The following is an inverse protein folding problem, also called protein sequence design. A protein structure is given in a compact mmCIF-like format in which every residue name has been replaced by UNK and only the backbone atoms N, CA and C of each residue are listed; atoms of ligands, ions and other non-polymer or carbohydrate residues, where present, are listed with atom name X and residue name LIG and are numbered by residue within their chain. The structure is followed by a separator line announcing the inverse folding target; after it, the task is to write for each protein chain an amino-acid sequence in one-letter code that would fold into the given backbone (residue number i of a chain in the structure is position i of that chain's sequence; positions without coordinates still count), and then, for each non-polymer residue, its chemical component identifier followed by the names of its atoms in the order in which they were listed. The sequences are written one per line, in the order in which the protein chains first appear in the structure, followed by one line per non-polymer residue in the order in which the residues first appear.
data_IF_896730363319
#
_entry.id   IF_896730363319
#
_cell.length_a   1.000
_cell.length_b   1.000
_cell.length_c   1.000
_cell.angle_alpha   90.00
_cell.angle_beta   90.00
_cell.angle_gamma   90.00
#
_symmetry.space_group_name_H-M   'P 1'
#
loop_
_entity.id
_entity.type
_entity.pdbx_description
1 polymer ?
#
# COMPACT_ATOMS: atom_id res chain seq x y z
N UNK A 1 14.83 -7.64 39.88
CA UNK A 1 13.50 -7.33 39.68
C UNK A 1 13.11 -7.65 38.13
N UNK A 2 12.26 -8.91 38.29
CA UNK A 2 12.26 -9.48 36.69
C UNK A 2 11.20 -8.97 35.53
N UNK A 3 11.56 -8.44 34.27
CA UNK A 3 10.44 -7.51 33.22
C UNK A 3 10.30 -8.80 31.95
N UNK A 4 9.29 -8.62 32.08
CA UNK A 4 8.69 -9.33 31.23
C UNK A 4 8.07 -8.42 29.74
N UNK A 5 8.57 -8.09 28.79
CA UNK A 5 8.17 -7.67 27.78
C UNK A 5 8.21 -8.43 26.27
N UNK A 6 7.45 -8.18 25.82
CA UNK A 6 6.50 -8.74 24.24
C UNK A 6 6.69 -7.83 23.14
N UNK A 7 6.99 -8.13 21.97
CA UNK A 7 6.17 -7.91 20.86
C UNK A 7 5.63 -8.91 19.89
N UNK A 8 5.20 -7.91 18.94
CA UNK A 8 4.52 -9.28 17.60
C UNK A 8 5.29 -8.25 15.84
N UNK A 9 4.60 -9.07 15.30
CA UNK A 9 5.10 -8.61 14.24
C UNK A 9 3.81 -9.44 13.38
N UNK A 10 3.33 -8.72 12.11
CA UNK A 10 2.77 -9.22 10.51
C UNK A 10 2.95 -9.75 9.72
N UNK A 11 2.31 -10.70 8.99
CA UNK A 11 2.97 -11.49 7.19
C UNK A 11 3.07 -10.31 6.37
N UNK A 12 3.72 -9.90 5.38
CA UNK A 12 3.23 -9.04 4.42
C UNK A 12 1.76 -9.33 3.42
N UNK A 13 1.04 -10.33 4.08
CA UNK A 13 -0.46 -10.38 3.57
C UNK A 13 -1.46 -9.75 4.65
N UNK A 14 -0.45 -9.26 5.73
CA UNK A 14 -1.72 -9.18 6.80
C UNK A 14 -2.46 -7.87 5.95
N UNK A 15 -3.75 -7.40 5.71
CA UNK A 15 -4.60 -6.66 5.51
C UNK A 15 -4.14 -5.35 5.36
N UNK A 16 -3.73 -4.78 6.77
CA UNK A 16 -3.37 -3.35 6.90
C UNK A 16 -2.01 -3.67 6.29
N UNK A 17 -1.17 -4.42 6.29
CA UNK A 17 0.39 -3.94 5.83
C UNK A 17 0.27 -4.39 4.10
N UNK A 18 -1.22 -4.40 3.55
CA UNK A 18 -1.53 -4.60 2.19
C UNK A 18 -1.63 -3.27 1.98
N UNK A 19 -2.43 -2.58 2.60
CA UNK A 19 -3.08 -1.36 2.49
C UNK A 19 -1.32 -0.18 2.15
N UNK A 20 -0.33 -0.63 3.26
CA UNK A 20 0.45 -0.37 3.65
C UNK A 20 1.22 0.02 2.17
N UNK A 21 1.56 -1.38 1.78
CA UNK A 21 2.53 -1.69 0.85
C UNK A 21 2.29 -1.56 -0.60
N UNK A 22 0.49 -0.65 -0.71
CA UNK A 22 -0.15 -0.32 -2.05
C UNK A 22 0.01 1.38 -1.80
N UNK A 23 0.17 2.16 -0.71
CA UNK A 23 0.13 3.04 -0.54
C UNK A 23 1.77 3.64 -0.72
N UNK A 24 2.62 2.93 -0.27
CA UNK A 24 4.02 3.29 -0.68
C UNK A 24 4.41 2.60 -1.86
N UNK A 25 3.84 2.05 -2.30
CA UNK A 25 3.87 1.19 -3.69
C UNK A 25 3.74 3.01 -4.77
N UNK A 26 2.34 3.80 -4.50
CA UNK A 26 2.33 4.95 -5.62
C UNK A 26 2.72 6.04 -4.67
N UNK A 27 3.25 6.21 -3.75
CA UNK A 27 4.48 7.54 -3.17
C UNK A 27 5.66 7.20 -4.07
N UNK A 28 6.34 5.93 -3.88
CA UNK A 28 7.40 5.73 -4.69
C UNK A 28 7.10 5.38 -6.52
N UNK A 29 6.06 5.47 -7.03
CA UNK A 29 6.07 5.81 -8.58
C UNK A 29 5.67 7.01 -8.84
N UNK A 30 5.02 7.67 -7.70
CA UNK A 30 4.75 9.11 -7.81
C UNK A 30 6.66 10.07 -8.39
N UNK A 31 7.13 9.83 -6.95
CA UNK A 31 8.38 10.47 -6.61
C UNK A 31 9.47 9.93 -7.73
N UNK A 32 9.05 8.92 -8.38
CA UNK A 32 10.06 8.07 -9.39
C UNK A 32 9.80 9.20 -10.82
N UNK A 33 8.73 9.52 -11.51
CA UNK A 33 8.45 10.24 -11.99
C UNK A 33 8.51 12.20 -11.81
N UNK A 34 8.41 12.66 -10.36
CA UNK A 34 7.92 13.85 -10.03
C UNK A 34 8.27 13.92 -8.65
N UNK A 35 9.75 13.93 -8.42
CA UNK A 35 10.44 13.85 -7.05
C UNK A 35 10.08 15.16 -6.40
N UNK A 36 8.65 16.14 -6.80
CA UNK A 36 8.62 17.21 -5.61
C UNK A 36 7.12 17.09 -5.76
N UNK A 37 6.40 15.88 -5.87
CA UNK A 37 5.24 15.34 -5.37
C UNK A 37 4.68 15.34 -3.85
N UNK A 38 3.53 16.00 -3.52
CA UNK A 38 2.75 15.84 -2.14
C UNK A 38 2.01 14.97 -2.43
N UNK A 39 1.99 13.80 -0.98
CA UNK A 39 1.13 12.66 -1.38
C UNK A 39 0.87 11.74 0.26
N UNK A 40 -0.24 12.54 -0.23
CA UNK A 40 -1.18 11.68 1.30
C UNK A 40 -1.80 10.48 0.71
N UNK A 41 -1.02 9.66 0.70
CA UNK A 41 -2.30 8.29 -0.30
C UNK A 41 -2.64 7.18 0.91
N UNK A 42 -4.02 6.88 0.95
CA UNK A 42 -4.68 6.29 2.00
C UNK A 42 -5.27 5.22 1.56
N UNK A 43 -4.89 3.97 2.11
CA UNK A 43 -5.86 2.24 1.50
C UNK A 43 -6.58 1.74 2.76
N UNK A 44 -7.57 1.08 1.76
CA UNK A 44 -8.29 0.15 2.71
C UNK A 44 -8.21 -0.98 1.67
N UNK A 45 -8.82 -2.04 3.10
CA UNK A 45 -9.07 -3.25 2.27
C UNK A 45 -10.39 -4.00 2.45
N UNK A 46 -11.42 -4.67 1.82
CA UNK A 46 -12.46 -5.07 1.97
C UNK A 46 -12.61 -6.46 1.46
N UNK A 47 -13.67 -7.27 1.53
CA UNK A 47 -13.78 -8.52 0.71
C UNK A 47 -14.14 -8.38 -0.43
N UNK A 48 -13.28 -8.82 -1.53
CA UNK A 48 -12.85 -8.16 -3.40
C UNK A 48 -12.55 -6.87 -3.49
N UNK A 49 -12.29 -6.20 -2.31
CA UNK A 49 -12.07 -4.65 -3.05
C UNK A 49 -10.73 -3.58 -2.14
N UNK A 50 -10.28 -2.97 -3.18
CA UNK A 50 -9.43 -2.00 -2.47
C UNK A 50 -9.59 -0.80 -2.69
N UNK A 51 -9.80 -0.08 -2.00
CA UNK A 51 -10.05 1.74 -2.17
C UNK A 51 -9.25 2.75 -2.18
N UNK A 52 -8.40 3.23 -2.79
CA UNK A 52 -7.34 4.29 -2.89
C UNK A 52 -7.94 6.12 -2.32
N UNK A 53 -7.31 6.67 -1.70
CA UNK A 53 -8.27 7.88 -1.23
C UNK A 53 -7.15 9.00 -0.67
N UNK A 54 -7.22 9.81 -0.61
CA UNK A 54 -6.38 11.03 -0.01
C UNK A 54 -6.13 12.01 -0.87
N UNK A 55 -5.29 12.87 -0.56
CA UNK A 55 -4.88 13.91 -1.47
C UNK A 55 -3.33 14.31 -2.06
N UNK A 56 -3.11 13.76 -3.66
CA UNK A 56 -2.29 14.44 -4.24
C UNK A 56 -2.16 15.01 -5.06
N UNK A 57 -0.47 15.55 -5.05
CA UNK A 57 -0.47 16.95 -5.65
C UNK A 57 0.61 16.69 -6.42
N UNK A 58 1.00 16.33 -7.61
CA UNK A 58 2.00 15.56 -8.47
C UNK A 58 1.98 16.09 -10.30
N UNK A 59 2.76 16.57 -10.92
CA UNK A 59 3.03 16.59 -12.30
C UNK A 59 3.13 14.76 -12.92
N UNK A 60 3.34 13.73 -12.33
CA UNK A 60 3.47 12.68 -12.60
C UNK A 60 1.74 11.82 -13.04
N UNK A 61 1.76 10.97 -14.28
CA UNK A 61 0.81 10.70 -14.40
C UNK A 61 0.91 8.92 -14.06
N UNK A 62 0.34 8.00 -12.98
CA UNK A 62 0.60 6.52 -12.74
C UNK A 62 -0.86 6.54 -12.68
N UNK A 63 -0.49 4.59 -13.16
CA UNK A 63 -2.47 4.00 -13.35
C UNK A 63 -2.28 3.33 -11.38
N UNK A 64 -2.89 4.14 -11.03
CA UNK A 64 -2.85 3.07 -9.43
C UNK A 64 -3.52 2.50 -9.12
N UNK A 65 -4.68 1.59 -10.22
CA UNK A 65 -5.01 0.68 -10.03
C UNK A 65 -4.15 -0.71 -10.77
N UNK A 66 -3.58 -0.77 -11.30
CA UNK A 66 -2.12 -1.24 -12.37
C UNK A 66 -1.43 -1.59 -11.12
N UNK A 67 -0.82 -0.85 -9.95
CA UNK A 67 0.29 -0.75 -9.10
C UNK A 67 -0.16 -0.95 -8.28
N UNK A 68 -1.71 -0.88 -7.85
CA UNK A 68 -2.67 -1.76 -6.44
C UNK A 68 -2.66 -3.29 -6.74
N UNK A 69 -3.32 -3.90 -8.31
CA UNK A 69 -3.13 -5.60 -8.58
C UNK A 69 -1.52 -5.82 -8.57
N UNK A 70 -0.79 -5.26 -8.66
CA UNK A 70 0.65 -5.74 -9.00
C UNK A 70 0.84 -5.88 -7.21
N UNK A 71 1.02 -5.00 -6.22
CA UNK A 71 1.20 -5.64 -5.20
C UNK A 71 0.67 -6.18 -4.55
N UNK A 72 -0.49 -6.80 -4.89
CA UNK A 72 -1.66 -7.55 -4.27
C UNK A 72 -1.28 -9.12 -4.89
N UNK A 73 -0.59 -9.08 -6.52
CA UNK A 73 -0.31 -10.52 -7.18
C UNK A 73 0.97 -10.72 -6.24
N UNK A 74 2.06 -9.60 -6.58
CA UNK A 74 3.35 -9.98 -5.74
C UNK A 74 3.00 -10.33 -4.06
N UNK A 75 2.50 -10.30 -3.49
CA UNK A 75 2.08 -10.28 -2.34
C UNK A 75 1.68 -12.04 -2.28
N UNK A 76 0.91 -12.52 -3.29
CA UNK A 76 0.39 -13.99 -3.73
C UNK A 76 -1.18 -13.89 -3.37
N UNK A 77 -1.78 -12.69 -3.68
CA UNK A 77 -3.23 -13.17 -3.65
C UNK A 77 -3.58 -13.09 -5.00
N UNK A 78 -3.57 -14.05 -5.80
CA UNK A 78 -3.33 -14.37 -7.08
C UNK A 78 -5.37 -15.74 -7.31
N UNK A 79 -5.69 -15.93 -6.74
CA UNK A 79 -6.69 -17.11 -6.69
C UNK A 79 -8.28 -15.61 -6.52
N UNK A 80 -9.28 -16.60 -6.54
CA UNK A 80 -10.88 -16.14 -6.27
C UNK A 80 -10.99 -17.07 -4.73
N UNK A 81 -11.52 -15.88 -3.84
CA UNK A 81 -12.06 -17.19 -3.25
C UNK A 81 -13.32 -17.26 -3.35
#
# INVERSE_FOLDING_TARGET
MTTFFTSESVTAGHPDKVCDQIADAILDALLENDPHSHVACEVTAIPNGIHIFGEITSAARVDYAAIARQVVRDIGYVKHG
#
